data_IF_217889632732
#
_entry.id   IF_217889632732
#
_cell.length_a   1.000
_cell.length_b   1.000
_cell.length_c   1.000
_cell.angle_alpha   90.00
_cell.angle_beta   90.00
_cell.angle_gamma   90.00
#
_symmetry.space_group_name_H-M   'P 1'
#
loop_
_entity.id
_entity.type
_entity.pdbx_description
1 polymer ?
#
# COMPACT_ATOMS: atom_id res chain seq x y z
N UNK A 1 9.29 16.52 3.71
CA UNK A 1 10.94 16.47 3.89
C UNK A 1 11.42 17.20 3.00
N UNK A 2 13.01 17.56 2.98
CA UNK A 2 13.61 18.24 2.13
C UNK A 2 14.45 16.87 1.06
N UNK A 3 14.88 17.61 0.18
CA UNK A 3 15.71 17.01 -0.60
C UNK A 3 17.00 16.15 -0.10
N UNK A 4 17.87 17.31 0.50
CA UNK A 4 18.70 16.83 1.07
C UNK A 4 18.98 15.49 2.19
N UNK A 5 17.50 15.51 2.83
CA UNK A 5 17.40 13.97 3.42
C UNK A 5 16.58 12.88 2.69
N UNK A 6 16.21 13.15 1.38
CA UNK A 6 15.80 12.01 0.57
C UNK A 6 17.32 11.61 0.23
N UNK A 7 18.60 12.62 -0.61
CA UNK A 7 20.03 12.30 -0.65
C UNK A 7 20.41 11.49 0.27
N UNK A 8 20.40 12.12 1.42
CA UNK A 8 20.99 11.33 2.61
C UNK A 8 20.60 10.06 2.62
N UNK A 9 18.90 9.63 2.67
CA UNK A 9 18.49 8.09 2.89
C UNK A 9 18.82 7.07 1.98
N UNK A 10 19.39 7.78 0.24
CA UNK A 10 19.63 6.68 -0.39
C UNK A 10 21.35 6.89 -0.85
N UNK A 11 21.93 7.47 -0.27
CA UNK A 11 23.49 7.55 0.06
C UNK A 11 23.23 8.50 -1.18
N UNK A 12 22.92 9.45 -1.46
CA UNK A 12 23.23 9.88 -3.17
C UNK A 12 23.77 11.41 -3.16
N UNK A 13 24.98 12.02 -3.97
CA UNK A 13 24.75 13.47 -3.78
C UNK A 13 23.52 13.82 -4.99
N UNK A 14 23.21 15.04 -4.66
CA UNK A 14 22.40 16.23 -5.59
C UNK A 14 23.33 16.56 -6.38
N UNK A 15 22.47 16.15 -7.83
CA UNK A 15 23.21 16.62 -9.02
C UNK A 15 22.39 17.93 -9.66
N UNK A 16 22.93 18.37 -10.35
CA UNK A 16 21.93 19.91 -10.95
C UNK A 16 22.22 21.25 -9.60
N UNK A 17 21.23 21.93 -9.54
CA UNK A 17 21.08 23.38 -8.44
C UNK A 17 21.76 22.62 -6.69
N UNK A 18 22.38 22.70 -6.54
CA UNK A 18 23.29 22.64 -4.99
C UNK A 18 22.83 23.26 -3.99
N UNK A 19 21.85 24.27 -4.49
CA UNK A 19 20.86 24.83 -3.33
C UNK A 19 19.53 24.92 -2.95
N UNK A 20 19.01 23.39 -3.82
CA UNK A 20 17.72 22.77 -4.18
C UNK A 20 17.60 21.77 -2.48
N UNK A 21 18.98 21.25 -2.22
CA UNK A 21 19.10 20.68 -0.73
C UNK A 21 17.79 20.88 0.24
N UNK A 22 17.54 22.31 0.23
CA UNK A 22 16.62 22.89 1.30
C UNK A 22 15.29 22.24 1.07
N UNK A 23 15.06 22.21 -0.33
CA UNK A 23 13.65 22.47 -0.76
C UNK A 23 12.81 21.29 -0.30
N UNK A 24 11.30 21.39 0.19
CA UNK A 24 10.88 20.58 0.63
C UNK A 24 9.76 19.71 -0.34
N UNK A 25 10.37 18.54 -0.99
CA UNK A 25 9.39 17.60 -1.31
C UNK A 25 7.95 17.16 -0.17
N UNK A 26 6.87 17.39 -1.23
CA UNK A 26 5.45 17.19 -0.65
C UNK A 26 5.19 15.65 -0.66
N UNK A 27 5.56 14.93 -1.75
CA UNK A 27 4.93 13.50 -2.33
C UNK A 27 5.83 13.21 -2.90
N UNK A 28 6.08 11.60 -3.12
CA UNK A 28 7.02 11.01 -4.26
C UNK A 28 5.69 10.20 -5.44
N UNK A 29 6.20 10.67 -6.93
CA UNK A 29 5.18 9.84 -8.09
C UNK A 29 6.15 9.21 -8.99
N UNK A 30 5.48 8.09 -9.29
CA UNK A 30 6.25 7.74 -10.77
C UNK A 30 5.34 7.73 -11.89
N UNK A 31 4.37 8.87 -11.94
CA UNK A 31 3.55 8.98 -13.38
C UNK A 31 3.00 10.42 -13.39
N UNK A 32 3.88 10.67 -14.58
CA UNK A 32 4.35 12.16 -14.66
C UNK A 32 3.32 12.51 -15.15
N UNK A 33 1.78 11.83 -15.42
CA UNK A 33 0.44 12.90 -15.55
C UNK A 33 -0.05 13.25 -14.20
N UNK A 34 1.04 12.17 -12.82
CA UNK A 34 -0.16 12.95 -11.32
C UNK A 34 0.81 14.14 -10.64
N UNK A 35 2.02 13.95 -11.31
CA UNK A 35 2.86 15.24 -10.36
C UNK A 35 1.83 16.26 -10.59
N UNK A 36 2.49 16.87 -8.99
CA UNK A 36 2.08 18.36 -8.47
C UNK A 36 2.82 19.28 -8.09
N UNK A 37 2.87 20.51 -8.39
CA UNK A 37 4.25 21.42 -7.79
C UNK A 37 4.41 20.84 -6.22
N UNK A 38 6.09 20.49 -6.03
CA UNK A 38 6.45 20.18 -5.00
C UNK A 38 6.79 19.06 -5.00
N UNK A 39 5.98 18.29 -5.73
CA UNK A 39 6.80 16.87 -5.70
C UNK A 39 7.87 16.33 -6.34
N UNK A 40 8.24 15.22 -6.08
CA UNK A 40 9.67 14.47 -6.51
C UNK A 40 9.07 13.38 -7.30
N UNK A 41 9.90 13.74 -8.41
CA UNK A 41 9.53 12.50 -9.85
C UNK A 41 10.64 11.28 -9.93
N UNK A 42 10.14 9.87 -9.41
CA UNK A 42 10.51 9.18 -10.04
C UNK A 42 10.62 8.56 -11.21
N UNK A 43 11.30 8.48 -11.89
CA UNK A 43 11.82 8.35 -13.53
C UNK A 43 12.53 7.34 -13.78
N UNK A 44 11.73 5.99 -13.81
CA UNK A 44 11.93 4.87 -13.77
C UNK A 44 12.18 4.30 -15.05
N UNK A 45 13.14 3.47 -15.33
CA UNK A 45 13.33 2.90 -17.18
C UNK A 45 12.45 1.26 -17.05
N UNK A 46 11.49 2.13 -18.66
CA UNK A 46 10.61 0.80 -18.86
C UNK A 46 10.66 0.13 -20.10
N UNK A 47 9.64 -0.19 -20.59
CA UNK A 47 10.21 -1.43 -21.88
C UNK A 47 9.94 -0.36 -22.74
N UNK A 48 9.47 0.46 -23.20
CA UNK A 48 9.23 1.54 -24.46
C UNK A 48 9.75 2.26 -24.46
N UNK A 49 9.48 3.33 -23.06
CA UNK A 49 10.27 4.83 -23.29
C UNK A 49 10.96 4.41 -21.68
N UNK A 50 12.07 5.54 -21.48
CA UNK A 50 12.24 6.01 -19.69
C UNK A 50 11.48 6.84 -18.96
N UNK A 51 11.26 7.23 -17.72
CA UNK A 51 10.30 7.96 -17.56
C UNK A 51 11.29 9.16 -17.74
N UNK A 52 12.26 9.68 -17.86
CA UNK A 52 13.07 10.93 -18.30
C UNK A 52 13.09 11.27 -19.48
N UNK A 53 12.57 9.92 -20.09
CA UNK A 53 11.59 11.04 -21.85
C UNK A 53 10.61 12.07 -21.48
N UNK A 54 10.16 12.20 -20.02
CA UNK A 54 8.94 12.89 -20.15
C UNK A 54 9.19 14.22 -19.05
N UNK A 55 10.81 14.07 -18.35
CA UNK A 55 11.36 15.18 -17.59
C UNK A 55 10.93 16.87 -17.43
N UNK A 56 10.41 17.10 -19.21
CA UNK A 56 10.06 18.44 -19.45
C UNK A 56 8.34 18.99 -18.70
N UNK A 57 7.52 17.70 -19.52
CA UNK A 57 6.85 17.30 -18.64
C UNK A 57 6.19 17.59 -16.98
N UNK A 58 6.94 16.91 -16.51
CA UNK A 58 7.18 16.91 -15.60
C UNK A 58 7.67 18.12 -14.79
N UNK A 59 8.81 19.05 -14.51
CA UNK A 59 9.34 20.44 -14.52
C UNK A 59 8.37 21.09 -14.73
N UNK A 60 7.27 20.86 -15.92
CA UNK A 60 6.39 22.07 -16.54
C UNK A 60 5.31 21.69 -15.12
N UNK A 61 5.05 20.56 -14.94
CA UNK A 61 4.19 20.61 -13.95
C UNK A 61 4.70 20.73 -12.30
N UNK A 62 5.55 21.13 -12.30
CA UNK A 62 6.04 21.85 -10.68
C UNK A 62 7.11 20.56 -9.33
N UNK A 63 7.68 20.00 -10.67
CA UNK A 63 8.28 18.73 -9.77
C UNK A 63 9.95 19.95 -9.16
N UNK A 64 9.98 18.93 -8.20
CA UNK A 64 11.33 19.75 -7.62
C UNK A 64 12.71 18.95 -7.55
N UNK A 65 12.67 17.86 -7.64
CA UNK A 65 13.56 16.82 -7.71
C UNK A 65 13.21 15.61 -8.81
N UNK A 66 14.40 15.01 -9.38
CA UNK A 66 13.66 13.36 -9.66
C UNK A 66 14.71 13.04 -9.31
N UNK A 67 14.44 11.61 -9.32
CA UNK A 67 15.20 10.54 -9.33
C UNK A 67 15.07 9.32 -10.07
N UNK A 68 16.16 8.56 -10.57
CA UNK A 68 16.51 8.01 -12.06
C UNK A 68 17.85 7.01 -11.61
N UNK A 69 17.68 6.37 -12.93
CA UNK A 69 19.05 5.72 -12.52
C UNK A 69 20.39 6.39 -13.89
N UNK A 70 19.84 7.76 -14.07
CA UNK A 70 21.03 8.83 -14.63
C UNK A 70 20.38 10.35 -14.23
N UNK A 71 21.48 11.10 -14.37
CA UNK A 71 21.14 12.68 -14.43
C UNK A 71 19.90 13.25 -15.37
N UNK A 72 19.06 13.94 -14.72
CA UNK A 72 17.78 14.72 -15.59
C UNK A 72 19.38 16.09 -16.16
N UNK A 73 18.61 16.07 -17.17
CA UNK A 73 19.26 17.60 -17.70
C UNK A 73 17.98 18.84 -17.41
N UNK A 74 16.90 18.89 -16.77
CA UNK A 74 16.03 19.79 -16.52
C UNK A 74 15.93 20.34 -15.21
N UNK A 75 15.84 19.25 -13.97
CA UNK A 75 15.44 19.71 -12.69
C UNK A 75 16.87 18.91 -12.01
N UNK A 76 16.68 19.50 -10.79
CA UNK A 76 17.82 18.64 -9.78
C UNK A 76 17.73 17.11 -9.62
N UNK A 77 18.73 16.00 -9.81
CA UNK A 77 18.49 14.74 -9.46
C UNK A 77 19.02 14.16 -8.21
N UNK A 78 18.79 12.76 -7.76
CA UNK A 78 19.05 11.94 -7.62
C UNK A 78 19.90 10.81 -7.95
N UNK A 79 21.31 10.27 -8.32
CA UNK A 79 21.16 9.06 -9.37
C UNK A 79 21.25 7.80 -8.39
N UNK A 80 20.33 6.74 -8.72
CA UNK A 80 20.29 5.37 -8.07
C UNK A 80 20.44 4.13 -9.29
N UNK A 81 21.11 3.10 -8.98
CA UNK A 81 20.99 2.00 -9.57
C UNK A 81 20.17 1.40 -10.30
N UNK A 82 19.35 1.37 -9.36
CA UNK A 82 17.82 0.68 -9.64
C UNK A 82 16.54 1.14 -9.16
N UNK A 83 15.73 1.97 -9.66
CA UNK A 83 15.36 3.17 -8.80
C UNK A 83 13.73 2.34 -8.88
N UNK A 84 13.65 1.28 -9.83
CA UNK A 84 12.57 0.63 -9.57
C UNK A 84 12.52 -0.35 -8.61
N UNK A 85 13.53 -0.69 -7.88
CA UNK A 85 13.65 -1.63 -6.68
C UNK A 85 13.60 -0.59 -5.62
N UNK A 86 13.95 0.88 -5.39
CA UNK A 86 14.14 1.58 -4.54
C UNK A 86 12.61 2.38 -4.06
N UNK A 87 11.67 2.57 -5.29
CA UNK A 87 10.24 2.78 -5.36
C UNK A 87 9.84 2.63 -4.01
N UNK A 88 9.43 0.95 -3.72
CA UNK A 88 8.56 0.56 -2.38
C UNK A 88 9.32 1.04 -1.34
N UNK A 89 10.12 1.00 -1.32
CA UNK A 89 10.94 1.22 0.42
C UNK A 89 11.14 2.66 0.64
N UNK A 90 11.94 3.54 -0.15
CA UNK A 90 11.48 5.06 -0.59
C UNK A 90 10.67 5.40 0.06
N UNK A 91 9.33 5.49 -0.90
CA UNK A 91 7.84 5.97 -0.61
C UNK A 91 7.33 5.11 0.52
N UNK A 92 7.56 3.85 0.93
CA UNK A 92 7.17 3.39 2.62
C UNK A 92 8.29 4.61 3.74
N UNK A 93 9.19 4.59 3.51
CA UNK A 93 10.32 5.26 4.48
C UNK A 93 9.47 6.92 4.69
N UNK A 94 9.10 7.73 3.28
CA UNK A 94 8.58 9.22 3.12
C UNK A 94 7.19 9.06 3.87
N UNK A 95 6.53 8.06 3.89
CA UNK A 95 5.38 8.06 4.27
C UNK A 95 4.75 7.52 5.91
N UNK A 96 6.34 7.10 6.50
CA UNK A 96 6.70 6.50 8.06
C UNK A 96 5.81 5.36 8.22
N UNK A 97 6.37 4.91 6.79
CA UNK A 97 6.14 3.10 7.17
C UNK A 97 4.80 3.17 7.40
N UNK A 98 3.44 3.14 6.61
CA UNK A 98 2.42 2.92 7.48
C UNK A 98 1.97 1.19 7.12
N UNK A 99 3.05 0.39 7.07
CA UNK A 99 2.50 -0.89 6.75
C UNK A 99 3.13 -1.69 8.30
N UNK A 100 3.28 -0.72 8.84
CA UNK A 100 4.11 -1.47 10.45
C UNK A 100 2.74 -1.52 11.30
N UNK A 101 1.83 -0.34 11.07
CA UNK A 101 0.59 -0.15 11.92
C UNK A 101 -0.68 -1.28 11.78
N UNK A 102 -0.22 -1.77 10.28
CA UNK A 102 -0.95 -2.33 9.44
C UNK A 102 -0.86 -3.76 9.77
N UNK A 103 -2.34 -4.41 9.89
CA UNK A 103 -2.28 -5.88 9.66
C UNK A 103 -2.31 -6.20 8.25
N UNK A 104 -1.70 -6.37 7.63
CA UNK A 104 -1.40 -6.93 5.80
C UNK A 104 -1.82 -8.32 5.80
N UNK A 105 -2.60 -8.16 4.94
CA UNK A 105 -2.95 -10.09 4.67
C UNK A 105 -3.10 -9.78 2.87
N UNK A 106 -1.53 -10.66 2.25
CA UNK A 106 -1.62 -10.73 1.20
C UNK A 106 -1.89 -11.92 0.62
N UNK A 107 -3.00 -11.90 -0.67
CA UNK A 107 -3.27 -12.69 -1.85
C UNK A 107 -2.58 -12.77 -3.18
N UNK A 108 -1.63 -14.11 -2.86
CA UNK A 108 -0.89 -14.39 -4.69
C UNK A 108 -1.86 -15.20 -5.01
N UNK A 109 -1.73 -16.04 -5.97
CA UNK A 109 -1.79 -16.89 -7.14
C UNK A 109 -2.44 -16.64 -8.61
N UNK A 110 -2.35 -17.48 -9.24
CA UNK A 110 -2.72 -17.17 -10.83
C UNK A 110 -4.42 -16.90 -10.94
N UNK A 111 -5.15 -17.59 -10.36
CA UNK A 111 -6.65 -17.67 -9.97
C UNK A 111 -7.39 -16.78 -8.63
N UNK A 112 -7.96 -16.46 -8.47
CA UNK A 112 -8.84 -16.48 -7.02
C UNK A 112 -8.23 -15.00 -5.99
N UNK A 113 -7.56 -14.71 -6.37
CA UNK A 113 -6.68 -13.34 -6.22
C UNK A 113 -7.97 -12.48 -5.57
N UNK A 114 -8.76 -11.59 -6.00
CA UNK A 114 -9.84 -11.04 -6.56
C UNK A 114 -10.98 -11.86 -5.57
N UNK A 115 -11.28 -12.77 -5.51
CA UNK A 115 -12.28 -13.71 -4.75
C UNK A 115 -12.06 -14.13 -3.39
N UNK A 116 -10.96 -14.29 -3.01
CA UNK A 116 -10.09 -15.00 -1.83
C UNK A 116 -9.57 -13.25 -1.17
N UNK A 117 -9.52 -12.35 -1.81
CA UNK A 117 -9.21 -11.07 -0.91
C UNK A 117 -11.00 -11.00 -0.31
N UNK A 118 -12.00 -11.00 -1.03
CA UNK A 118 -12.97 -10.52 -0.57
C UNK A 118 -13.72 -11.23 0.61
N UNK A 119 -13.32 -12.58 0.57
CA UNK A 119 -13.74 -13.50 1.52
C UNK A 119 -13.30 -13.03 2.62
N UNK A 120 -11.74 -12.84 2.67
CA UNK A 120 -10.55 -12.25 3.80
C UNK A 120 -11.33 -11.16 4.28
N UNK A 121 -11.72 -10.41 3.86
CA UNK A 121 -12.09 -9.04 3.96
C UNK A 121 -13.91 -9.37 4.65
N UNK A 122 -14.63 -9.77 4.56
CA UNK A 122 -16.03 -10.26 5.03
C UNK A 122 -15.70 -10.52 6.24
N UNK A 123 -14.95 -11.86 6.25
CA UNK A 123 -14.86 -12.65 7.78
C UNK A 123 -14.22 -11.46 8.38
N UNK A 124 -13.53 -10.83 8.36
CA UNK A 124 -12.89 -9.85 9.05
C UNK A 124 -13.66 -8.71 9.55
N UNK A 125 -14.65 -7.97 8.64
CA UNK A 125 -15.87 -7.43 8.51
C UNK A 125 -16.84 -7.96 9.78
N UNK A 126 -16.89 -9.32 9.59
CA UNK A 126 -18.08 -9.80 10.39
C UNK A 126 -17.73 -10.19 12.01
N UNK A 127 -16.53 -10.06 12.24
CA UNK A 127 -15.70 -10.08 13.65
C UNK A 127 -15.78 -8.45 14.39
N UNK A 128 -16.71 -7.41 13.31
CA UNK A 128 -16.17 -6.07 13.47
C UNK A 128 -14.75 -5.50 13.27
N UNK A 129 -14.01 -6.00 12.60
CA UNK A 129 -12.55 -5.25 12.35
C UNK A 129 -12.99 -4.08 11.73
N UNK A 130 -12.42 -3.03 11.80
CA UNK A 130 -12.19 -2.53 10.56
C UNK A 130 -11.09 -2.19 9.58
N UNK A 131 -11.36 -2.43 8.56
CA UNK A 131 -10.21 -3.39 7.18
C UNK A 131 -10.29 -2.28 6.30
N UNK A 132 -9.31 -2.22 5.47
CA UNK A 132 -9.92 -1.65 3.81
C UNK A 132 -9.65 -2.67 2.84
N UNK A 133 -10.07 -2.99 1.85
CA UNK A 133 -9.59 -3.95 0.89
C UNK A 133 -9.09 -3.34 -0.49
N UNK A 134 -8.22 -3.92 -1.07
CA UNK A 134 -7.48 -3.99 -2.41
C UNK A 134 -7.53 -4.66 -2.94
N UNK A 135 -7.98 -4.23 -3.91
CA UNK A 135 -8.08 -5.91 -4.96
C UNK A 135 -8.47 -4.83 -6.27
N UNK A 136 -7.73 -5.89 -7.84
CA UNK A 136 -7.92 -5.16 -9.37
C UNK A 136 -9.20 -5.13 -9.19
N UNK A 137 -10.16 -5.11 -8.52
CA UNK A 137 -11.66 -4.95 -8.38
C UNK A 137 -12.08 -3.59 -8.04
N UNK A 138 -11.69 -3.41 -6.75
CA UNK A 138 -12.23 -2.22 -5.90
C UNK A 138 -10.82 -2.01 -4.82
N UNK A 139 -11.03 -0.71 -4.49
CA UNK A 139 -10.56 -0.41 -3.80
C UNK A 139 -11.36 0.20 -2.66
N UNK A 140 -11.00 0.60 -1.31
CA UNK A 140 -11.70 0.96 0.07
C UNK A 140 -10.75 0.78 1.26
N UNK A 141 -11.25 2.45 1.65
CA UNK A 141 -10.91 2.53 2.64
C UNK A 141 -11.14 2.47 4.20
N UNK A 142 -10.77 1.58 5.11
CA UNK A 142 -11.05 1.61 6.86
C UNK A 142 -12.47 2.81 7.30
N UNK A 143 -13.54 2.46 7.56
CA UNK A 143 -14.96 3.79 7.72
C UNK A 143 -15.15 4.01 6.80
N UNK A 144 -15.01 3.77 5.47
CA UNK A 144 -15.76 4.12 4.61
C UNK A 144 -17.18 2.49 4.33
N UNK A 145 -18.01 2.98 5.03
CA UNK A 145 -19.43 2.36 4.89
C UNK A 145 -20.01 2.37 3.87
N UNK A 146 -20.05 1.69 2.72
CA UNK A 146 -21.18 1.17 2.16
C UNK A 146 -22.34 0.25 3.21
N UNK A 147 -23.20 1.55 3.57
CA UNK A 147 -24.23 0.96 4.38
C UNK A 147 -25.03 0.32 3.86
N UNK A 148 -24.66 -1.33 3.79
CA UNK A 148 -26.08 -2.33 3.50
C UNK A 148 -27.12 -1.50 3.97
N UNK A 149 -27.91 -1.73 2.43
CA UNK A 149 -29.43 -1.35 2.79
C UNK A 149 -30.15 -2.03 4.08
N UNK A 150 -30.73 -1.53 4.99
CA UNK A 150 -30.76 -1.77 6.21
C UNK A 150 -31.56 -2.87 6.38
N UNK A 151 -30.97 -3.86 7.22
CA UNK A 151 -31.39 -5.22 7.09
C UNK A 151 -32.84 -5.14 7.19
N UNK A 152 -34.06 -5.31 6.04
CA UNK A 152 -35.53 -5.87 6.38
C UNK A 152 -34.96 -7.03 7.55
N UNK A 153 -35.31 -6.66 8.56
CA UNK A 153 -35.85 -7.68 9.69
C UNK A 153 -36.82 -8.43 9.14
N UNK A 154 -36.07 -9.41 8.83
CA UNK A 154 -36.56 -10.51 8.26
C UNK A 154 -37.86 -11.46 9.45
N UNK A 155 -38.61 -11.17 10.04
CA UNK A 155 -39.60 -11.98 10.97
C UNK A 155 -39.05 -13.13 10.69
N UNK A 156 -38.62 -13.85 12.06
CA UNK A 156 -38.20 -15.45 12.16
C UNK A 156 -39.69 -15.79 12.14
N UNK A 157 -40.25 -16.74 11.02
CA UNK A 157 -41.17 -17.46 11.02
C UNK A 157 -40.52 -19.18 10.73
N UNK A 158 -40.42 -19.27 12.15
CA UNK A 158 -39.99 -20.23 13.10
C UNK A 158 -39.98 -20.47 14.64
N UNK A 159 -41.32 -20.90 14.90
CA UNK A 159 -41.30 -21.33 15.89
C UNK A 159 -40.62 -22.42 16.89
N UNK A 160 -39.98 -21.83 18.05
CA UNK A 160 -39.07 -22.65 18.89
C UNK A 160 -38.23 -22.33 20.11
N UNK A 161 -38.80 -22.08 21.05
CA UNK A 161 -37.89 -21.46 22.22
C UNK A 161 -36.69 -21.51 22.79
N UNK A 162 -35.80 -21.46 21.99
CA UNK A 162 -34.13 -21.60 22.35
C UNK A 162 -33.86 -20.51 23.48
N UNK A 163 -33.84 -20.55 24.75
CA UNK A 163 -33.41 -20.20 26.01
C UNK A 163 -31.59 -19.83 25.96
N UNK A 164 -31.27 -18.92 26.14
CA UNK A 164 -29.79 -18.56 26.61
C UNK A 164 -29.68 -18.53 28.21
N UNK A 165 -29.85 -18.90 29.21
CA UNK A 165 -29.43 -18.89 30.43
C UNK A 165 -28.09 -17.69 30.45
N UNK A 166 -27.82 -16.58 30.58
CA UNK A 166 -26.92 -16.33 31.23
C UNK A 166 -25.46 -16.12 30.97
N UNK A 167 -25.38 -15.57 30.28
CA UNK A 167 -23.81 -14.57 29.73
C UNK A 167 -23.61 -13.30 30.12
N UNK A 168 -23.26 -12.78 31.35
CA UNK A 168 -22.65 -11.91 31.83
C UNK A 168 -21.41 -11.23 31.24
N UNK A 169 -21.77 -9.76 30.82
CA UNK A 169 -20.75 -9.05 29.97
C UNK A 169 -19.28 -8.92 31.27
N UNK A 170 -18.51 -9.03 30.97
CA UNK A 170 -17.21 -8.46 31.53
C UNK A 170 -16.41 -7.80 30.31
N UNK A 171 -15.18 -7.08 30.33
CA UNK A 171 -14.88 -6.40 29.33
C UNK A 171 -13.04 -7.04 29.86
N UNK A 172 -12.32 -6.40 28.51
CA UNK A 172 -10.66 -6.11 28.31
C UNK A 172 -10.33 -7.41 28.88
N UNK A 173 -9.52 -8.09 27.53
CA UNK A 173 -8.55 -9.09 27.58
C UNK A 173 -7.70 -8.44 26.76
N UNK A 174 -6.15 -7.62 26.69
CA UNK A 174 -5.35 -7.66 26.46
C UNK A 174 -4.49 -8.96 25.69
N UNK A 175 -4.42 -8.39 24.42
CA UNK A 175 -4.36 -9.62 23.17
C UNK A 175 -2.86 -9.74 23.50
N UNK A 176 -2.04 -10.63 24.14
CA UNK A 176 -0.43 -11.01 23.71
C UNK A 176 -0.12 -11.42 22.56
N UNK A 177 0.71 -11.09 21.35
CA UNK A 177 0.75 -11.99 19.91
C UNK A 177 0.68 -13.61 20.48
N UNK A 178 0.28 -14.35 18.94
CA UNK A 178 0.83 -15.52 19.01
C UNK A 178 1.79 -14.96 18.08
N UNK A 179 3.34 -15.66 17.48
CA UNK A 179 4.04 -15.51 16.02
C UNK A 179 3.47 -16.26 14.79
N UNK A 180 3.66 -15.34 14.30
CA UNK A 180 3.29 -15.82 13.03
C UNK A 180 3.42 -16.75 12.50
N UNK A 181 2.01 -17.26 11.64
CA UNK A 181 2.23 -19.13 11.56
C UNK A 181 1.69 -19.13 9.75
N UNK A 182 3.26 -19.32 8.95
CA UNK A 182 2.56 -19.26 7.56
C UNK A 182 1.53 -20.29 7.50
N UNK A 183 0.85 -20.56 6.65
CA UNK A 183 -0.60 -21.44 6.81
C UNK A 183 0.46 -22.35 5.18
N UNK A 184 1.08 -23.03 5.61
CA UNK A 184 1.57 -24.15 4.43
C UNK A 184 0.33 -25.03 4.80
N UNK A 185 -0.24 -25.76 3.84
CA UNK A 185 -0.94 -27.46 3.19
C UNK A 185 0.01 -28.44 3.43
N UNK A 186 -0.25 -29.82 3.75
CA UNK A 186 0.73 -30.44 4.06
C UNK A 186 0.00 -31.75 3.67
N UNK A 187 0.22 -32.35 3.00
CA UNK A 187 0.28 -33.42 2.35
C UNK A 187 -1.04 -34.66 2.30
N UNK A 188 -1.39 -35.03 1.16
CA UNK A 188 -1.18 -36.84 1.11
C UNK A 188 -1.13 -37.36 -0.13
N UNK A 189 -1.05 -38.05 -0.48
CA UNK A 189 -0.26 -39.81 -0.48
C UNK A 189 0.00 -40.55 -1.35
N UNK A 190 1.17 -40.93 -1.93
CA UNK A 190 1.60 -42.07 -2.77
C UNK A 190 0.38 -42.96 -3.06
N UNK A 191 0.47 -43.54 -4.40
CA UNK A 191 0.47 -45.04 -4.96
C UNK A 191 1.33 -45.30 -6.15
N UNK A 192 2.19 -46.12 -5.65
CA UNK A 192 3.19 -47.13 -6.52
C UNK A 192 2.48 -48.37 -7.84
N UNK A 193 2.99 -48.43 -8.81
CA UNK A 193 3.13 -49.26 -9.22
C UNK A 193 4.32 -49.22 -10.84
#
# INVERSE_FOLDING_TARGET
MTIAQIADHLDTAILGDLTAGSTVVRDIDDDSRTIRPGDAYLAIPGRRWHGLDFERDVAAAGAVLVISDRPSSVLPSLVVDEPRRIMGPLTSWFHGEPSRDLRIFGVTGTNGKTSTTHFVDAALAATGEAGGLISGARIRAPGTTSSPPARHRRRPCCSGPWRPSDATASPAARWRSPRMRSIREGSTASHSA
#
